data_IF_527619649572
#
_entry.id   IF_527619649572
#
_cell.length_a   1.000
_cell.length_b   1.000
_cell.length_c   1.000
_cell.angle_alpha   90.00
_cell.angle_beta   90.00
_cell.angle_gamma   90.00
#
_symmetry.space_group_name_H-M   'P 1'
#
loop_
_entity.id
_entity.type
_entity.pdbx_description
1 polymer ?
#
# COMPACT_ATOMS: atom_id res chain seq x y z
N UNK A 1 52.85 -81.33 -17.17
CA UNK A 1 51.56 -81.31 -16.70
C UNK A 1 51.43 -80.05 -15.68
N UNK A 2 51.19 -79.08 -16.26
CA UNK A 2 51.21 -77.73 -15.62
C UNK A 2 49.86 -77.40 -14.75
N UNK A 3 50.32 -76.98 -13.30
CA UNK A 3 49.40 -75.59 -12.31
C UNK A 3 50.87 -74.46 -11.71
N UNK A 4 50.18 -72.98 -11.67
CA UNK A 4 51.19 -72.62 -11.31
C UNK A 4 50.84 -71.50 -10.59
N UNK A 5 51.83 -70.70 -9.67
CA UNK A 5 52.01 -69.73 -8.31
C UNK A 5 51.22 -69.21 -8.04
N UNK A 6 50.70 -69.23 -6.71
CA UNK A 6 49.98 -67.98 -5.99
C UNK A 6 50.60 -67.07 -4.63
N UNK A 7 51.63 -66.08 -5.00
CA UNK A 7 52.34 -65.59 -3.59
C UNK A 7 51.88 -65.16 -2.32
N UNK A 8 51.62 -65.75 -1.41
CA UNK A 8 50.74 -64.70 -0.27
C UNK A 8 51.69 -63.47 0.12
N UNK A 9 50.70 -62.55 0.20
CA UNK A 9 51.06 -61.49 0.47
C UNK A 9 50.09 -60.58 1.39
N UNK A 10 51.15 -60.06 3.12
CA UNK A 10 50.32 -60.17 4.45
C UNK A 10 49.59 -58.97 3.96
N UNK A 11 48.47 -59.15 5.33
CA UNK A 11 47.24 -57.70 4.83
C UNK A 11 47.78 -56.44 5.32
N UNK A 12 47.54 -55.59 4.51
CA UNK A 12 48.00 -54.17 4.76
C UNK A 12 46.86 -53.66 5.63
N UNK A 13 46.94 -52.62 6.26
CA UNK A 13 46.60 -51.63 7.72
C UNK A 13 45.08 -50.77 6.84
N UNK A 14 44.05 -50.76 7.71
CA UNK A 14 42.64 -50.05 6.82
C UNK A 14 42.79 -48.95 7.28
N UNK A 15 43.54 -47.84 7.26
CA UNK A 15 43.63 -46.80 7.35
C UNK A 15 43.59 -45.41 6.06
N UNK A 16 42.78 -45.98 5.32
CA UNK A 16 42.60 -44.25 4.21
C UNK A 16 41.45 -43.10 4.98
N UNK A 17 41.73 -42.89 5.38
CA UNK A 17 40.99 -41.32 5.83
C UNK A 17 40.51 -40.70 4.18
N UNK A 18 39.18 -41.55 3.67
CA UNK A 18 38.59 -40.84 3.21
C UNK A 18 38.09 -39.55 3.36
N UNK A 19 39.10 -38.56 3.04
CA UNK A 19 37.89 -37.44 3.16
C UNK A 19 37.26 -37.24 2.22
N UNK A 20 36.22 -36.98 2.76
CA UNK A 20 34.82 -36.45 1.62
C UNK A 20 35.05 -34.98 1.12
N UNK A 21 35.45 -34.58 0.12
CA UNK A 21 34.72 -33.51 -0.41
C UNK A 21 33.63 -33.12 -0.72
N UNK A 22 32.93 -32.23 -0.50
CA UNK A 22 31.80 -31.77 -1.11
C UNK A 22 32.13 -31.24 -2.43
N UNK A 23 31.36 -31.59 -3.58
CA UNK A 23 31.46 -31.10 -4.79
C UNK A 23 31.28 -29.42 -4.94
N UNK A 24 32.41 -29.14 -5.28
CA UNK A 24 32.05 -27.50 -5.38
C UNK A 24 30.71 -26.84 -6.09
N UNK A 25 30.13 -27.58 -6.85
CA UNK A 25 29.18 -26.90 -7.21
C UNK A 25 27.64 -26.79 -6.48
N UNK A 26 27.99 -27.29 -5.14
CA UNK A 26 26.77 -27.80 -3.97
C UNK A 26 27.46 -26.83 -3.28
N UNK A 27 28.29 -26.50 -3.00
CA UNK A 27 28.85 -25.47 -2.43
C UNK A 27 28.68 -23.83 -3.30
N UNK A 28 28.95 -23.41 -3.93
CA UNK A 28 28.48 -22.52 -5.17
C UNK A 28 26.56 -22.62 -5.11
N UNK A 29 26.35 -23.05 -5.21
CA UNK A 29 24.73 -23.51 -4.96
C UNK A 29 24.55 -22.96 -3.40
N UNK A 30 24.85 -23.38 -2.61
CA UNK A 30 24.67 -22.94 -1.07
C UNK A 30 25.06 -21.34 -0.36
N UNK A 31 26.02 -21.05 -1.61
CA UNK A 31 26.77 -19.70 -1.47
C UNK A 31 25.54 -18.66 -2.06
N UNK A 32 25.21 -18.98 -3.32
CA UNK A 32 24.05 -18.43 -4.27
C UNK A 32 22.96 -18.61 -3.64
N UNK A 33 22.69 -19.44 -3.13
CA UNK A 33 21.09 -19.51 -2.31
C UNK A 33 21.36 -18.82 -0.84
N UNK A 34 22.10 -18.35 -0.16
CA UNK A 34 22.78 -17.96 0.82
C UNK A 34 22.59 -16.47 0.90
N UNK A 35 23.18 -16.24 -0.92
CA UNK A 35 23.25 -14.67 -0.98
C UNK A 35 22.14 -14.00 -1.74
N UNK A 36 21.32 -15.07 -2.04
CA UNK A 36 19.94 -14.79 -2.27
C UNK A 36 18.80 -14.35 -1.10
N UNK A 37 19.20 -15.46 -0.55
CA UNK A 37 18.37 -15.49 1.02
C UNK A 37 18.59 -14.18 1.79
N UNK A 38 19.93 -13.71 1.66
CA UNK A 38 19.88 -12.42 2.33
C UNK A 38 19.91 -11.34 1.60
N UNK A 39 19.66 -11.23 0.24
CA UNK A 39 19.35 -10.12 -0.25
C UNK A 39 17.87 -9.97 -0.04
N UNK A 40 16.87 -11.60 -0.49
CA UNK A 40 15.53 -11.08 0.66
C UNK A 40 14.52 -11.01 2.02
N UNK A 41 15.89 -11.03 2.96
CA UNK A 41 15.99 -10.86 4.04
C UNK A 41 15.84 -9.50 4.82
N UNK A 42 14.80 -8.93 4.79
CA UNK A 42 14.77 -7.30 5.09
C UNK A 42 15.70 -7.15 6.44
N UNK A 43 16.67 -5.87 6.58
CA UNK A 43 17.58 -5.40 7.40
C UNK A 43 17.08 -5.53 9.15
N UNK A 44 15.68 -5.02 9.03
CA UNK A 44 15.06 -4.84 10.32
C UNK A 44 15.21 -6.60 10.77
N UNK A 45 15.31 -7.71 10.29
CA UNK A 45 15.37 -8.97 10.98
C UNK A 45 16.72 -9.25 11.13
N UNK A 46 17.57 -8.72 10.71
CA UNK A 46 19.06 -9.18 11.01
C UNK A 46 20.02 -7.68 11.55
N UNK A 47 19.40 -6.58 12.22
CA UNK A 47 19.79 -5.52 12.83
C UNK A 47 19.67 -5.77 14.06
N UNK A 48 20.57 -6.52 14.90
CA UNK A 48 20.72 -5.36 16.77
C UNK A 48 21.42 -4.13 16.89
N UNK A 49 21.54 -3.30 16.12
CA UNK A 49 22.20 -2.30 16.20
C UNK A 49 21.74 -1.23 15.30
N UNK A 50 21.78 0.03 15.20
CA UNK A 50 21.32 0.90 14.64
C UNK A 50 22.91 1.68 13.34
N UNK A 51 24.09 0.79 13.67
CA UNK A 51 25.04 0.99 12.73
C UNK A 51 25.07 -0.40 11.87
N UNK A 52 24.74 -1.48 12.49
CA UNK A 52 24.37 -2.20 11.19
C UNK A 52 23.36 -2.56 10.33
N UNK A 53 22.44 -1.83 10.53
CA UNK A 53 20.94 -1.19 9.57
C UNK A 53 21.60 -0.29 8.80
N UNK A 54 22.39 0.76 9.14
CA UNK A 54 22.97 1.94 7.80
C UNK A 54 23.81 1.35 6.87
N UNK A 55 24.84 0.30 7.52
CA UNK A 55 25.55 -0.16 6.56
C UNK A 55 25.21 -1.14 5.51
N UNK A 56 24.54 -1.47 6.11
CA UNK A 56 23.29 -3.18 5.34
C UNK A 56 22.45 -1.99 4.59
N UNK A 57 21.63 -1.01 4.80
CA UNK A 57 20.77 -0.18 4.05
C UNK A 57 22.46 0.13 2.96
N UNK A 58 23.18 0.79 3.32
CA UNK A 58 24.41 1.68 2.37
C UNK A 58 25.20 0.58 1.81
N UNK A 59 25.12 -0.49 1.89
CA UNK A 59 24.94 -2.02 1.04
C UNK A 59 24.15 -2.09 -0.31
N UNK A 60 23.01 -2.21 0.02
CA UNK A 60 21.93 -2.29 -0.51
C UNK A 60 21.66 -1.08 -1.72
N UNK A 61 21.85 0.25 -1.34
CA UNK A 61 21.94 0.89 -2.41
C UNK A 61 22.90 0.99 -3.33
N UNK A 62 23.84 0.66 -2.92
CA UNK A 62 25.36 0.75 -3.64
C UNK A 62 25.38 -0.83 -4.67
N UNK A 63 24.23 -1.22 -4.61
CA UNK A 63 23.91 -3.05 -5.51
C UNK A 63 23.09 -2.54 -6.24
N UNK A 64 22.34 -1.40 -6.19
CA UNK A 64 21.40 -0.99 -7.09
C UNK A 64 20.24 -1.28 -6.83
N UNK A 65 19.54 -1.48 -5.80
CA UNK A 65 18.87 -1.88 -4.60
C UNK A 65 18.23 -0.48 -4.30
N UNK A 66 17.76 0.67 -4.70
CA UNK A 66 17.31 1.96 -4.39
C UNK A 66 16.59 1.84 -3.19
N UNK A 67 15.75 1.02 -3.04
CA UNK A 67 14.53 0.86 -2.26
C UNK A 67 13.53 2.11 -2.32
N UNK A 68 13.32 3.05 -1.27
CA UNK A 68 12.99 3.92 -0.57
C UNK A 68 13.36 5.29 -1.38
N UNK A 69 14.73 5.52 -1.59
CA UNK A 69 16.05 6.47 -1.59
C UNK A 69 15.38 7.34 -2.76
N UNK A 70 14.81 6.52 -3.82
CA UNK A 70 14.04 7.72 -5.15
C UNK A 70 12.60 9.06 -4.74
N UNK A 71 12.00 7.77 -3.66
CA UNK A 71 10.91 8.50 -2.70
C UNK A 71 11.45 9.74 -2.33
N UNK A 72 12.28 9.15 -1.45
CA UNK A 72 12.82 10.30 -0.52
C UNK A 72 13.62 11.55 -0.87
N UNK A 73 14.08 10.94 -2.24
CA UNK A 73 14.56 12.07 -2.88
C UNK A 73 13.51 13.33 -3.34
N UNK A 74 13.06 12.36 -4.14
CA UNK A 74 11.74 13.19 -4.91
C UNK A 74 11.31 14.11 -3.95
N UNK A 75 10.94 13.57 -2.89
CA UNK A 75 9.92 14.52 -1.13
C UNK A 75 11.11 15.58 -1.04
N UNK A 76 12.37 15.18 -0.94
CA UNK A 76 13.40 16.50 -0.21
C UNK A 76 13.22 17.50 -1.38
N UNK A 77 13.15 17.24 -3.04
CA UNK A 77 13.09 17.78 -3.95
C UNK A 77 12.24 18.88 -4.44
N UNK A 78 11.45 17.99 -4.02
CA UNK A 78 9.46 19.02 -4.62
C UNK A 78 9.02 19.65 -2.94
N UNK A 79 9.92 19.63 -1.79
CA UNK A 79 9.79 20.40 -1.04
C UNK A 79 10.34 21.80 -0.35
N UNK A 80 11.79 21.46 -1.25
CA UNK A 80 12.73 22.73 -1.65
C UNK A 80 12.25 23.62 -2.58
N UNK A 81 11.87 23.11 -3.58
CA UNK A 81 11.57 23.79 -4.96
C UNK A 81 9.64 24.58 -4.21
N UNK A 82 8.62 23.83 -3.84
CA UNK A 82 7.78 24.72 -3.17
C UNK A 82 8.05 25.85 -2.01
N UNK A 83 9.06 25.47 -1.26
CA UNK A 83 9.40 26.36 -0.81
C UNK A 83 9.95 27.64 -0.66
N UNK A 84 11.04 27.66 -2.23
CA UNK A 84 11.17 28.67 -3.06
C UNK A 84 10.63 29.00 -3.78
N UNK A 85 9.58 28.74 -4.29
CA UNK A 85 8.19 29.33 -5.08
C UNK A 85 7.17 30.22 -4.34
N UNK A 86 7.35 29.28 -2.75
CA UNK A 86 6.27 29.98 -1.68
C UNK A 86 6.45 30.16 -0.54
N UNK A 87 7.16 31.12 -0.15
CA UNK A 87 7.60 31.34 1.72
C UNK A 87 6.91 30.82 2.47
N UNK A 88 5.76 31.11 2.23
CA UNK A 88 4.28 30.42 3.25
C UNK A 88 4.72 28.85 3.37
N UNK A 89 5.28 27.95 2.63
CA UNK A 89 5.03 26.34 2.46
C UNK A 89 5.10 25.90 3.67
N UNK A 90 6.43 25.90 4.17
CA UNK A 90 6.83 25.36 5.64
C UNK A 90 6.21 26.30 6.74
N UNK A 91 5.35 27.21 6.86
CA UNK A 91 4.37 27.72 7.52
C UNK A 91 3.63 26.17 8.44
N UNK A 92 3.79 26.91 10.02
CA UNK A 92 2.75 26.16 10.68
C UNK A 92 1.43 25.63 9.95
N UNK A 93 0.90 26.51 9.95
CA UNK A 93 -0.59 26.80 9.48
C UNK A 93 -0.45 26.07 7.83
N UNK A 94 0.12 26.26 7.10
CA UNK A 94 0.17 25.04 5.98
C UNK A 94 0.79 23.81 6.07
N UNK A 95 2.09 23.55 6.74
CA UNK A 95 2.01 21.95 7.33
C UNK A 95 1.04 21.24 7.71
N UNK A 96 -0.55 21.90 9.11
CA UNK A 96 -1.41 21.50 9.30
C UNK A 96 -2.16 21.12 8.14
N UNK A 97 -2.36 22.17 7.52
CA UNK A 97 -3.11 21.82 6.26
C UNK A 97 -3.04 20.34 5.42
N UNK A 98 -1.45 20.47 5.12
CA UNK A 98 -1.05 19.11 4.34
C UNK A 98 -1.28 18.07 5.35
N UNK A 99 -1.18 18.24 6.56
CA UNK A 99 -1.57 16.73 7.31
C UNK A 99 -2.33 16.19 7.61
N UNK A 100 -3.31 17.81 7.52
CA UNK A 100 -4.87 16.86 6.67
C UNK A 100 -5.51 16.83 5.80
N UNK A 101 -4.93 17.19 4.86
CA UNK A 101 -5.20 16.53 3.81
C UNK A 101 -4.04 15.35 3.17
N UNK A 102 -3.57 14.74 3.86
CA UNK A 102 -2.33 13.86 3.63
C UNK A 102 -2.79 12.48 4.18
N UNK A 103 -3.99 12.77 5.31
CA UNK A 103 -4.80 11.97 6.57
C UNK A 103 -5.35 11.12 5.60
N UNK A 104 -6.31 11.74 4.35
CA UNK A 104 -7.17 11.00 3.63
C UNK A 104 -6.45 10.36 2.61
N UNK A 105 -5.24 10.07 2.22
CA UNK A 105 -4.38 9.12 1.04
C UNK A 105 -3.49 8.36 2.29
N UNK A 106 -3.29 8.64 3.40
CA UNK A 106 -3.04 7.24 4.15
C UNK A 106 -3.71 6.43 4.89
N UNK A 107 -5.28 7.25 4.74
CA UNK A 107 -6.22 5.86 5.37
C UNK A 107 -6.95 5.41 4.08
N UNK A 108 -6.25 5.92 2.94
CA UNK A 108 -6.66 4.87 1.95
C UNK A 108 -5.33 3.94 1.17
N UNK A 109 -3.96 4.45 1.82
CA UNK A 109 -3.23 3.39 1.52
C UNK A 109 -3.36 2.57 2.73
N UNK A 110 -3.41 2.39 3.76
CA UNK A 110 -3.48 1.41 4.74
C UNK A 110 -4.91 0.70 4.21
N UNK A 111 -5.53 1.01 3.50
CA UNK A 111 -6.74 0.41 2.92
C UNK A 111 -6.51 -0.72 1.81
N UNK A 112 -5.52 0.17 1.21
CA UNK A 112 -4.99 -0.55 -0.21
C UNK A 112 -3.81 -1.76 0.13
N UNK A 113 -3.29 -1.39 1.72
CA UNK A 113 -2.17 -2.34 1.61
C UNK A 113 -2.93 -3.93 2.07
N UNK A 114 -4.53 -4.32 2.39
CA UNK A 114 -5.20 -5.44 2.26
C UNK A 114 -5.64 -6.15 1.03
N UNK A 115 -5.73 -5.07 0.20
CA UNK A 115 -5.73 -5.40 -1.35
C UNK A 115 -4.20 -5.83 -1.60
N UNK A 116 -3.03 -5.48 -1.59
CA UNK A 116 -1.81 -5.43 -1.89
C UNK A 116 -1.55 -6.78 -1.10
N UNK A 117 -2.12 -7.11 -0.47
CA UNK A 117 -1.37 -8.83 0.56
C UNK A 117 -2.37 -9.63 0.14
N UNK A 118 -3.13 -9.69 -0.74
CA UNK A 118 -4.23 -10.29 -1.51
C UNK A 118 -3.84 -10.38 -3.11
N UNK A 119 -2.58 -10.11 -3.43
CA UNK A 119 -2.14 -9.60 -4.65
C UNK A 119 -3.77 -9.32 -5.52
N UNK A 120 -4.58 -8.53 -4.95
CA UNK A 120 -4.88 -7.76 -5.93
C UNK A 120 -4.56 -6.08 -6.02
N UNK A 121 -5.30 -5.37 -6.85
CA UNK A 121 -5.31 -3.73 -7.20
C UNK A 121 -6.50 -3.61 -6.86
N UNK A 122 -6.90 -2.40 -6.27
CA UNK A 122 -8.16 -1.79 -6.29
C UNK A 122 -8.04 -0.35 -6.40
N UNK A 123 -8.32 0.13 -8.13
CA UNK A 123 -8.08 1.32 -8.63
C UNK A 123 -9.44 2.74 -8.29
N UNK A 124 -10.65 1.61 -7.66
CA UNK A 124 -12.01 2.48 -7.29
C UNK A 124 -12.04 2.96 -5.60
N UNK A 125 -11.03 2.91 -5.00
CA UNK A 125 -11.18 3.18 -3.56
C UNK A 125 -11.32 4.87 -3.57
N UNK A 126 -10.74 5.58 -4.16
CA UNK A 126 -11.08 7.07 -4.18
C UNK A 126 -12.78 7.47 -4.64
N UNK A 127 -12.72 6.81 -5.76
CA UNK A 127 -14.40 6.95 -6.27
C UNK A 127 -15.47 6.24 -5.19
N UNK A 128 -15.24 5.33 -4.75
CA UNK A 128 -15.65 4.49 -3.34
C UNK A 128 -16.25 5.86 -2.14
N UNK A 129 -15.19 6.41 -1.79
CA UNK A 129 -14.95 6.94 -1.49
C UNK A 129 -15.87 8.25 -1.68
N UNK A 130 -15.48 9.15 -2.63
CA UNK A 130 -16.36 9.98 -3.24
C UNK A 130 -17.50 9.94 -3.07
N UNK A 131 -18.61 8.69 -3.90
CA UNK A 131 -19.44 8.70 -3.82
C UNK A 131 -20.37 8.60 -2.10
N UNK A 132 -19.88 7.70 -1.25
CA UNK A 132 -20.00 7.75 -0.46
C UNK A 132 -20.29 9.20 0.66
N UNK A 133 -19.40 9.99 0.20
CA UNK A 133 -19.21 11.57 0.71
C UNK A 133 -20.44 12.32 -0.20
N UNK A 134 -20.61 11.93 -1.61
CA UNK A 134 -21.86 12.48 -1.88
C UNK A 134 -23.35 12.01 -1.12
N UNK A 135 -23.49 10.90 -0.78
CA UNK A 135 -24.43 9.51 -0.46
C UNK A 135 -24.57 10.52 1.53
N UNK A 136 -23.64 10.55 2.04
CA UNK A 136 -23.91 12.00 3.14
C UNK A 136 -24.24 13.00 2.72
N UNK A 137 -23.55 13.72 2.03
CA UNK A 137 -23.98 15.24 1.93
C UNK A 137 -25.17 14.89 1.21
N UNK A 138 -26.24 14.18 0.25
CA UNK A 138 -27.56 14.40 0.24
C UNK A 138 -28.61 13.52 1.18
N UNK A 139 -28.00 12.96 2.23
CA UNK A 139 -29.05 12.20 2.86
C UNK A 139 -28.93 13.60 4.25
N UNK A 140 -27.98 14.33 4.41
CA UNK A 140 -28.40 15.36 5.19
C UNK A 140 -28.42 16.85 4.98
N UNK A 141 -28.52 17.27 3.86
CA UNK A 141 -28.92 18.49 3.21
C UNK A 141 -30.24 18.54 2.27
N UNK A 142 -31.33 19.64 2.67
CA UNK A 142 -32.27 19.58 1.86
C UNK A 142 -32.16 18.84 0.09
N UNK A 143 -33.38 18.09 0.37
CA UNK A 143 -34.31 18.33 0.92
C UNK A 143 -34.35 17.15 1.83
N UNK A 144 -34.03 15.94 1.94
CA UNK A 144 -34.03 14.78 2.82
C UNK A 144 -33.82 15.43 4.39
N UNK A 145 -32.59 16.12 4.67
CA UNK A 145 -32.22 17.03 5.89
C UNK A 145 -32.60 15.49 7.38
N UNK A 146 -31.78 14.59 6.89
CA UNK A 146 -31.29 13.62 8.01
C UNK A 146 -30.84 13.96 9.08
N UNK A 147 -30.92 13.25 10.06
CA UNK A 147 -29.36 13.66 11.32
C UNK A 147 -28.12 13.29 10.83
N UNK A 148 -27.39 14.41 10.97
CA UNK A 148 -25.79 13.90 10.49
C UNK A 148 -25.60 12.21 11.31
N UNK A 149 -25.68 12.01 12.27
CA UNK A 149 -25.40 10.44 12.11
C UNK A 149 -25.51 9.16 11.42
N UNK A 150 -27.09 9.33 10.82
CA UNK A 150 -27.62 8.87 9.84
C UNK A 150 -26.68 8.86 8.05
N UNK A 151 -27.05 10.47 8.16
CA UNK A 151 -26.12 10.36 6.65
C UNK A 151 -24.88 9.75 6.99
N UNK A 152 -23.79 9.63 7.84
CA UNK A 152 -22.78 8.70 7.78
C UNK A 152 -22.73 7.43 7.79
N UNK A 153 -23.84 7.06 8.70
CA UNK A 153 -24.32 5.37 8.30
C UNK A 153 -24.60 4.97 7.04
N UNK A 154 -25.28 5.62 6.26
CA UNK A 154 -25.94 5.88 5.07
C UNK A 154 -24.74 5.63 3.78
N UNK A 155 -23.88 6.90 4.31
CA UNK A 155 -22.60 6.90 3.28
C UNK A 155 -21.57 5.27 3.25
N UNK A 156 -21.78 5.05 4.76
CA UNK A 156 -20.44 4.18 5.01
C UNK A 156 -21.47 2.75 4.57
N UNK A 157 -22.39 2.89 4.89
CA UNK A 157 -23.74 1.32 3.61
C UNK A 157 -23.23 1.48 2.69
N UNK A 158 -23.71 2.36 1.93
CA UNK A 158 -22.98 2.53 0.52
C UNK A 158 -21.63 2.10 0.01
N UNK A 159 -20.86 2.70 0.89
CA UNK A 159 -19.46 1.92 0.06
C UNK A 159 -19.63 0.65 0.90
N UNK A 160 -19.91 -0.17 1.70
CA UNK A 160 -19.47 -1.35 1.98
C UNK A 160 -20.87 -2.05 0.95
N UNK A 161 -22.16 -1.73 0.73
CA UNK A 161 -22.43 -2.42 -0.39
C UNK A 161 -21.64 -2.61 -1.75
N UNK A 162 -21.38 -1.06 -1.97
CA UNK A 162 -20.00 -1.52 -3.07
C UNK A 162 -19.19 -1.98 -3.33
N UNK A 163 -18.40 -1.99 -2.33
CA UNK A 163 -17.40 -3.27 -1.88
C UNK A 163 -17.85 -4.94 -1.92
N UNK A 164 -18.97 -5.07 -1.43
CA UNK A 164 -19.78 -6.12 -1.50
C UNK A 164 -19.64 -7.01 -2.95
N UNK A 165 -19.92 -5.65 -3.94
CA UNK A 165 -20.70 -5.76 -4.98
C UNK A 165 -19.18 -5.86 -6.20
N UNK A 166 -17.82 -5.45 -5.84
CA UNK A 166 -16.85 -5.50 -6.44
C UNK A 166 -16.24 -6.54 -5.95
N UNK A 167 -16.11 -7.30 -4.42
CA UNK A 167 -15.57 -7.93 -4.37
C UNK A 167 -16.31 -9.35 -4.16
N UNK A 168 -17.59 -9.59 -4.44
CA UNK A 168 -18.84 -10.58 -5.06
C UNK A 168 -18.35 -10.90 -6.64
N UNK A 169 -17.85 -9.63 -7.46
CA UNK A 169 -17.78 -9.99 -8.69
C UNK A 169 -16.45 -10.43 -9.33
N UNK A 170 -15.41 -9.99 -8.07
CA UNK A 170 -13.99 -10.64 -7.96
C UNK A 170 -13.99 -12.54 -8.07
N UNK A 171 -14.78 -12.36 -6.51
CA UNK A 171 -14.73 -13.87 -5.88
C UNK A 171 -15.42 -15.55 -6.53
N UNK A 172 -16.50 -14.65 -6.77
CA UNK A 172 -17.59 -15.37 -7.76
C UNK A 172 -17.60 -15.52 -9.13
N UNK A 173 -17.43 -14.61 -9.67
CA UNK A 173 -17.07 -14.64 -11.03
C UNK A 173 -15.46 -14.73 -11.79
N UNK A 174 -14.76 -14.34 -10.83
CA UNK A 174 -13.14 -14.95 -11.20
C UNK A 174 -13.25 -13.83 -12.30
N UNK A 175 -13.59 -12.35 -12.52
CA UNK A 175 -13.41 -11.50 -12.72
C UNK A 175 -12.04 -10.67 -12.23
N UNK A 176 -10.63 -10.41 -13.21
CA UNK A 176 -9.78 -9.82 -12.97
C UNK A 176 -10.32 -8.47 -11.80
N UNK A 177 -9.23 -8.65 -10.78
CA UNK A 177 -9.48 -7.78 -10.24
C UNK A 177 -9.27 -5.87 -10.55
N UNK A 178 -8.41 -5.88 -11.26
CA UNK A 178 -8.16 -4.52 -11.92
C UNK A 178 -9.15 -4.23 -12.83
N UNK A 179 -9.50 -5.13 -13.82
CA UNK A 179 -10.99 -4.80 -14.72
C UNK A 179 -11.92 -4.22 -13.80
N UNK A 180 -12.46 -4.67 -12.51
CA UNK A 180 -13.50 -4.77 -11.70
C UNK A 180 -13.37 -3.25 -11.43
N UNK A 181 -11.92 -2.80 -11.02
CA UNK A 181 -12.28 -1.65 -10.03
C UNK A 181 -11.74 -0.62 -11.20
N UNK A 182 -10.77 -0.96 -12.30
CA UNK A 182 -11.24 0.21 -13.49
C UNK A 182 -12.21 0.58 -14.03
N UNK A 183 -13.51 -0.80 -13.83
CA UNK A 183 -14.88 -0.47 -14.65
C UNK A 183 -15.76 0.51 -13.45
N UNK A 184 -15.46 0.01 -12.28
CA UNK A 184 -15.82 0.42 -10.73
C UNK A 184 -15.40 2.24 -10.84
N UNK A 185 -13.87 2.50 -10.99
CA UNK A 185 -13.98 3.99 -10.78
C UNK A 185 -14.38 4.72 -11.87
N UNK A 186 -14.32 4.07 -13.35
CA UNK A 186 -14.94 4.71 -14.62
C UNK A 186 -16.44 4.95 -14.08
N UNK A 187 -17.16 3.72 -13.64
CA UNK A 187 -18.61 3.47 -13.25
C UNK A 187 -19.02 5.00 -12.47
N UNK A 188 -18.22 4.39 -10.87
CA UNK A 188 -18.35 5.49 -9.41
C UNK A 188 -18.78 7.00 -9.98
N UNK A 189 -17.53 6.86 -10.51
CA UNK A 189 -16.82 8.38 -10.90
C UNK A 189 -18.41 9.13 -11.57
N UNK A 190 -18.68 8.08 -13.14
CA UNK A 190 -20.24 8.64 -13.30
C UNK A 190 -21.61 8.64 -12.29
N UNK A 191 -21.59 8.14 -11.43
CA UNK A 191 -22.32 7.84 -10.49
C UNK A 191 -22.10 9.20 -9.80
N UNK A 192 -20.84 9.58 -9.03
CA UNK A 192 -20.72 10.71 -9.01
C UNK A 192 -21.20 12.43 -9.28
N UNK A 193 -20.88 12.03 -10.70
CA UNK A 193 -21.34 13.35 -11.50
C UNK A 193 -22.74 13.84 -11.48
N UNK A 194 -23.76 12.17 -11.70
CA UNK A 194 -25.19 11.91 -11.41
C UNK A 194 -25.23 13.08 -10.00
N UNK A 195 -25.12 12.19 -9.17
CA UNK A 195 -25.40 12.74 -7.75
C UNK A 195 -25.09 14.08 -7.60
N UNK A 196 -23.96 14.40 -8.01
CA UNK A 196 -23.31 15.94 -8.03
C UNK A 196 -24.30 16.94 -8.60
N UNK A 197 -25.43 16.39 -9.34
CA UNK A 197 -26.19 17.02 -10.74
C UNK A 197 -25.93 18.42 -11.16
N UNK A 198 -24.61 17.76 -11.67
CA UNK A 198 -23.82 18.55 -12.73
C UNK A 198 -24.87 19.09 -13.60
N UNK A 199 -25.98 20.04 -13.85
CA UNK A 199 -26.60 19.89 -14.89
C UNK A 199 -25.84 20.17 -16.12
N UNK A 200 -26.04 19.36 -17.22
CA UNK A 200 -25.44 19.63 -18.45
C UNK A 200 -25.48 20.88 -19.22
N UNK A 201 -25.69 21.91 -18.42
CA UNK A 201 -25.76 23.41 -18.96
C UNK A 201 -25.58 24.34 -17.96
N UNK A 202 -25.00 23.61 -16.59
CA UNK A 202 -24.68 24.81 -15.42
C UNK A 202 -23.28 24.19 -14.75
N UNK A 203 -22.21 25.40 -14.92
CA UNK A 203 -21.30 25.25 -14.30
C UNK A 203 -21.05 25.10 -13.00
N UNK A 204 -20.82 23.30 -12.43
CA UNK A 204 -20.51 23.36 -11.42
C UNK A 204 -21.82 23.29 -10.38
N UNK A 205 -21.84 21.31 -9.80
CA UNK A 205 -23.15 21.78 -8.69
C UNK A 205 -22.83 21.46 -7.50
N UNK A 206 -22.96 21.94 -6.11
CA UNK A 206 -22.21 21.44 -4.86
C UNK A 206 -23.69 21.59 -4.20
N UNK A 207 -23.64 20.33 -3.21
CA UNK A 207 -24.30 20.22 -2.19
C UNK A 207 -23.96 21.12 -0.96
N UNK A 208 -25.39 22.33 -0.65
CA UNK A 208 -24.79 22.89 0.13
C UNK A 208 -24.85 22.68 1.45
N UNK A 209 -23.82 22.03 2.25
CA UNK A 209 -24.14 22.01 3.70
C UNK A 209 -23.75 23.03 4.36
N UNK A 210 -24.58 23.28 5.64
CA UNK A 210 -24.75 24.68 5.98
C UNK A 210 -23.33 24.19 7.23
N UNK A 211 -22.83 25.60 7.37
CA UNK A 211 -21.64 25.84 7.96
C UNK A 211 -21.90 25.67 9.57
N UNK A 212 -23.07 25.94 9.91
CA UNK A 212 -23.46 25.44 11.23
C UNK A 212 -23.75 23.72 11.07
N UNK A 213 -23.33 23.02 10.45
CA UNK A 213 -23.79 22.07 10.73
C UNK A 213 -22.68 21.12 11.29
N UNK A 214 -23.48 19.97 12.48
CA UNK A 214 -22.78 19.04 13.47
C UNK A 214 -21.49 18.45 12.11
N UNK A 215 -21.76 18.21 11.07
CA UNK A 215 -20.90 17.70 10.05
C UNK A 215 -19.82 18.21 9.43
N UNK A 216 -20.15 19.84 9.15
CA UNK A 216 -19.22 20.63 8.98
C UNK A 216 -17.87 20.96 9.61
N UNK A 217 -19.05 21.26 10.96
CA UNK A 217 -17.93 21.36 12.44
C UNK A 217 -16.80 19.98 12.91
N UNK A 218 -17.25 18.59 12.13
CA UNK A 218 -16.60 17.22 12.57
C UNK A 218 -15.43 17.55 11.63
N UNK A 219 -15.77 17.95 10.24
CA UNK A 219 -14.55 17.94 9.25
C UNK A 219 -13.57 18.98 9.60
N UNK A 220 -13.76 19.82 10.37
CA UNK A 220 -12.99 21.01 10.71
C UNK A 220 -12.42 20.83 11.88
N UNK A 221 -12.86 19.75 12.60
CA UNK A 221 -12.11 19.55 14.03
C UNK A 221 -13.07 20.83 14.83
N UNK A 222 -13.75 21.52 14.41
CA UNK A 222 -14.80 22.61 15.26
C UNK A 222 -15.93 21.89 16.00
N UNK A 223 -15.65 20.67 16.40
CA UNK A 223 -16.88 20.61 17.69
C UNK A 223 -16.84 20.93 18.86
N UNK A 224 -17.98 21.46 19.19
CA UNK A 224 -18.13 21.79 20.37
C UNK A 224 -18.12 20.46 21.76
N UNK A 225 -17.38 20.57 22.78
CA UNK A 225 -17.30 19.76 23.55
C UNK A 225 -18.88 19.14 24.73
N UNK A 226 -20.23 20.40 24.20
CA UNK A 226 -21.60 19.83 24.61
C UNK A 226 -22.32 19.55 23.86
N UNK A 227 -22.08 19.38 22.76
CA UNK A 227 -22.96 18.41 21.53
C UNK A 227 -22.92 17.07 21.72
#
# INVERSE_FOLDING_TARGET
>A
MNEPTSGVGTPADPQGSVTYQEPEEEVVEEEAVAQEQLAVTAPEVLADSLGEYLRAWGKRIRSGESGVVPVIVGLVLVVIFFQIEQSTFLSAGNLVNLFVQAATFILFAAAEIYALLLSEIDLSVGAVAGVGAFVIAELIAPPVNLVWWLGIAGGLFICAAIGVLQGTLITRLHLPSFVVTLGGLLGFTGVIIELAQIDKTAVGGVISISTTSPVYNLVNANMSPTV
#
